data_IF_042097831412
#
_entry.id   IF_042097831412
#
_cell.length_a   1.000
_cell.length_b   1.000
_cell.length_c   1.000
_cell.angle_alpha   90.00
_cell.angle_beta   90.00
_cell.angle_gamma   90.00
#
_symmetry.space_group_name_H-M   'P 1'
#
loop_
_entity.id
_entity.type
_entity.pdbx_description
1 polymer ?
#
# COMPACT_ATOMS: atom_id res chain seq x y z
N UNK A 1 1.29 68.75 17.25
CA UNK A 1 2.04 67.19 17.17
C UNK A 1 1.85 65.96 17.70
N UNK A 2 1.64 65.40 16.85
CA UNK A 2 0.70 63.64 16.75
C UNK A 2 1.75 62.79 16.53
N UNK A 3 2.15 62.34 17.57
CA UNK A 3 3.23 61.26 16.98
C UNK A 3 2.72 60.16 17.09
N UNK A 4 2.48 59.41 15.95
CA UNK A 4 3.43 58.57 15.19
C UNK A 4 4.24 57.21 15.90
N UNK A 5 3.31 56.66 17.12
CA UNK A 5 4.42 55.74 17.87
C UNK A 5 3.15 55.10 17.60
N UNK A 6 2.00 54.82 17.62
CA UNK A 6 0.87 53.68 18.07
C UNK A 6 0.95 52.60 16.51
N UNK A 7 1.26 53.97 15.69
CA UNK A 7 0.71 52.72 14.17
C UNK A 7 1.95 51.83 13.95
N UNK A 8 3.03 51.62 13.98
CA UNK A 8 4.23 50.83 14.22
C UNK A 8 3.63 49.56 15.53
N UNK A 9 3.17 49.86 16.16
CA UNK A 9 3.04 48.32 16.88
C UNK A 9 1.94 47.48 16.20
N UNK A 10 0.69 47.90 15.22
CA UNK A 10 0.16 47.10 14.66
C UNK A 10 0.42 46.48 13.62
N UNK A 11 1.45 46.57 13.23
CA UNK A 11 2.42 45.54 11.41
C UNK A 11 2.99 45.03 12.01
N UNK A 12 3.35 44.86 13.35
CA UNK A 12 4.37 43.52 14.06
C UNK A 12 3.73 42.70 14.30
N UNK A 13 2.38 42.70 14.96
CA UNK A 13 1.11 41.28 15.56
C UNK A 13 1.18 40.46 13.59
N UNK A 14 1.10 40.67 12.75
CA UNK A 14 0.47 40.08 11.54
C UNK A 14 2.55 39.46 10.40
N UNK A 15 3.06 39.25 11.44
CA UNK A 15 3.67 37.99 11.07
C UNK A 15 3.00 37.02 12.16
N UNK A 16 1.86 36.62 11.71
CA UNK A 16 1.08 35.05 11.58
C UNK A 16 1.85 34.16 11.60
N UNK A 17 2.44 33.38 11.85
CA UNK A 17 3.41 32.33 11.75
C UNK A 17 3.26 31.60 10.59
N UNK A 18 3.47 31.90 9.22
CA UNK A 18 3.07 31.18 8.30
C UNK A 18 3.51 29.61 8.74
N UNK A 19 2.69 28.83 8.80
CA UNK A 19 2.93 27.10 9.00
C UNK A 19 3.40 27.02 7.94
N UNK A 20 4.99 26.72 7.47
CA UNK A 20 5.39 26.25 6.85
C UNK A 20 4.47 25.72 5.67
N UNK A 21 4.16 26.21 4.53
CA UNK A 21 2.98 25.12 3.68
C UNK A 21 4.00 24.03 3.70
N UNK A 22 3.58 23.03 4.34
CA UNK A 22 4.01 21.82 4.26
C UNK A 22 3.90 21.02 2.80
N UNK A 23 5.44 21.01 2.40
CA UNK A 23 5.44 21.12 0.74
C UNK A 23 5.09 19.54 0.61
N UNK A 24 3.97 19.07 -0.55
CA UNK A 24 3.16 17.79 -0.05
C UNK A 24 4.92 17.21 -0.64
N UNK A 25 4.10 15.82 0.46
CA UNK A 25 4.98 15.10 0.79
C UNK A 25 5.33 13.76 -0.35
N UNK A 26 6.52 13.34 -1.19
CA UNK A 26 6.06 12.70 -2.09
C UNK A 26 6.00 11.21 -1.46
N UNK A 27 5.15 10.28 -2.22
CA UNK A 27 4.61 9.33 -1.66
C UNK A 27 4.82 8.23 -2.51
N UNK A 28 5.36 6.89 -1.98
CA UNK A 28 6.18 5.96 -2.80
C UNK A 28 4.92 4.62 -2.04
N UNK A 29 4.31 4.06 -3.34
CA UNK A 29 3.36 2.51 -2.70
C UNK A 29 3.92 1.29 -3.22
N UNK A 30 4.38 0.61 -2.48
CA UNK A 30 4.42 -0.92 -3.13
C UNK A 30 3.40 -1.98 -2.63
N UNK A 31 3.37 -3.05 -2.96
CA UNK A 31 2.24 -4.08 -2.86
C UNK A 31 1.24 -4.43 -4.30
N UNK A 32 0.29 -5.64 -3.18
CA UNK A 32 -0.80 -5.73 -4.15
C UNK A 32 -1.69 -5.09 -4.63
N UNK A 33 -3.13 -5.67 -5.36
CA UNK A 33 -3.73 -5.12 -5.93
C UNK A 33 -4.75 -4.20 -5.18
N UNK A 34 -4.62 -4.44 -3.97
CA UNK A 34 -5.62 -3.24 -2.93
C UNK A 34 -5.02 -1.33 -2.95
N UNK A 35 -3.19 -1.43 -3.64
CA UNK A 35 -3.14 -0.26 -3.61
C UNK A 35 -2.75 0.20 -5.25
N UNK A 36 -2.98 -1.18 -6.00
CA UNK A 36 -2.58 -0.80 -7.24
C UNK A 36 -3.30 0.26 -8.30
N UNK A 37 -2.48 1.37 -8.99
CA UNK A 37 -3.28 2.29 -9.60
C UNK A 37 -3.22 2.01 -11.09
N UNK A 38 -3.12 0.79 -11.69
CA UNK A 38 -2.87 0.64 -13.29
C UNK A 38 -1.88 0.30 -13.73
N UNK A 39 -0.22 -0.07 -12.71
CA UNK A 39 0.29 -0.88 -13.40
C UNK A 39 0.52 -1.98 -14.36
N UNK A 40 -0.95 -3.31 -13.96
CA UNK A 40 -1.43 -4.30 -14.49
C UNK A 40 -1.49 -3.75 -15.97
N UNK A 41 -2.21 -2.96 -16.26
CA UNK A 41 -2.76 -2.16 -17.51
C UNK A 41 -1.50 -2.43 -18.64
N UNK A 42 -0.38 -2.31 -18.06
CA UNK A 42 0.53 -2.31 -19.10
C UNK A 42 1.44 -3.64 -19.14
N UNK A 43 0.87 -4.55 -18.68
CA UNK A 43 1.71 -6.23 -18.56
C UNK A 43 0.24 -6.72 -19.46
N UNK A 44 0.98 -8.17 -20.03
CA UNK A 44 0.05 -9.62 -20.45
C UNK A 44 0.00 -10.30 -19.32
N UNK A 45 -1.59 -9.96 -18.80
CA UNK A 45 -1.75 -10.53 -17.10
C UNK A 45 -3.09 -10.64 -17.72
N UNK A 46 -3.80 -11.58 -16.57
CA UNK A 46 -5.61 -12.09 -16.38
C UNK A 46 -5.44 -10.42 -15.05
N UNK A 47 -4.31 -10.44 -14.29
CA UNK A 47 -5.05 -9.50 -12.83
C UNK A 47 -4.94 -8.47 -13.76
N UNK A 48 -6.17 -7.74 -14.00
CA UNK A 48 -6.25 -6.11 -14.66
C UNK A 48 -7.96 -5.52 -13.69
N UNK A 49 -8.06 -4.48 -13.97
CA UNK A 49 -8.83 -3.51 -13.45
C UNK A 49 -9.57 -2.31 -14.64
N UNK A 50 -8.96 -2.56 -15.65
CA UNK A 50 -8.99 -1.98 -16.74
C UNK A 50 -10.23 -2.11 -17.15
N UNK A 51 -11.67 -2.90 -16.95
CA UNK A 51 -12.58 -3.25 -17.32
C UNK A 51 -13.89 -2.60 -16.37
N UNK A 52 -15.45 -2.53 -16.97
CA UNK A 52 -16.24 -2.47 -15.62
C UNK A 52 -16.04 -3.78 -14.76
N UNK A 53 -16.65 -4.04 -13.76
CA UNK A 53 -17.60 -2.66 -12.91
C UNK A 53 -16.46 -1.70 -12.31
N UNK A 54 -14.89 -1.99 -12.46
CA UNK A 54 -14.15 -0.94 -11.95
C UNK A 54 -14.09 0.13 -12.15
N UNK A 55 -14.03 1.37 -11.81
CA UNK A 55 -14.16 2.86 -11.66
C UNK A 55 -15.49 3.35 -12.09
N UNK A 56 -16.32 2.56 -11.32
CA UNK A 56 -18.10 3.03 -11.78
C UNK A 56 -18.31 4.72 -10.57
N UNK A 57 -17.32 3.96 -9.38
CA UNK A 57 -17.67 5.28 -8.36
C UNK A 57 -16.24 6.80 -8.73
N UNK A 58 -15.59 6.34 -9.84
CA UNK A 58 -14.56 7.30 -9.67
C UNK A 58 -14.90 8.37 -10.24
N UNK A 59 -14.15 9.78 -10.08
CA UNK A 59 -14.80 11.39 -10.94
C UNK A 59 -14.87 11.15 -12.10
N UNK A 60 -13.89 10.27 -13.19
CA UNK A 60 -14.26 10.50 -14.28
C UNK A 60 -15.81 8.74 -14.91
N UNK A 61 -15.90 8.14 -13.75
CA UNK A 61 -16.85 7.02 -14.33
C UNK A 61 -16.28 6.00 -15.48
N UNK A 62 -15.11 5.58 -15.34
CA UNK A 62 -14.10 5.12 -16.10
C UNK A 62 -13.25 3.83 -15.30
N UNK A 63 -13.12 2.51 -15.85
CA UNK A 63 -11.82 2.02 -15.45
C UNK A 63 -10.45 2.40 -14.99
N UNK A 64 -10.24 2.38 -14.54
CA UNK A 64 -8.18 3.22 -14.06
C UNK A 64 -7.39 2.17 -13.75
N UNK A 65 -7.33 1.04 -13.87
CA UNK A 65 -6.59 -0.37 -13.32
C UNK A 65 -6.33 -0.28 -11.82
N UNK A 66 -7.30 0.36 -11.11
CA UNK A 66 -7.64 0.21 -9.46
C UNK A 66 -8.62 -1.51 -9.44
N UNK A 67 -8.49 -1.82 -8.69
CA UNK A 67 -9.64 -2.83 -8.03
C UNK A 67 -10.13 -2.11 -6.96
N UNK A 68 -11.13 -1.00 -7.87
CA UNK A 68 -12.14 -0.61 -6.62
C UNK A 68 -13.08 0.23 -7.70
N UNK A 69 -14.42 0.41 -7.32
CA UNK A 69 -15.05 1.21 -7.92
C UNK A 69 -14.80 2.45 -8.12
N UNK A 70 -13.65 3.05 -7.16
CA UNK A 70 -13.50 4.34 -7.14
C UNK A 70 -11.80 4.37 -6.87
N UNK A 71 -11.63 5.31 -6.30
CA UNK A 71 -10.34 5.44 -5.21
C UNK A 71 -10.38 4.35 -4.29
N UNK A 72 -8.61 4.39 -4.65
CA UNK A 72 -8.23 2.95 -3.70
C UNK A 72 -7.38 4.02 -2.33
N UNK A 73 -6.76 3.30 -1.31
CA UNK A 73 -5.79 3.53 0.02
C UNK A 73 -5.39 4.74 -0.46
N UNK A 74 -4.24 4.12 -1.06
CA UNK A 74 -3.38 5.08 -1.40
C UNK A 74 -3.69 6.38 -2.23
N UNK A 75 -4.83 6.82 -2.87
CA UNK A 75 -5.35 7.92 -3.18
C UNK A 75 -6.38 8.87 -2.47
N UNK A 76 -6.77 7.90 -1.09
CA UNK A 76 -7.59 8.88 -0.59
C UNK A 76 -6.19 9.08 0.66
N UNK A 77 -5.34 8.84 0.66
CA UNK A 77 -3.93 8.82 1.15
C UNK A 77 -3.43 10.03 0.85
N UNK A 78 -3.18 10.15 -0.23
CA UNK A 78 -2.62 11.39 -1.11
C UNK A 78 -3.60 12.79 -0.64
N UNK A 79 -5.41 12.52 -0.77
CA UNK A 79 -5.87 13.67 -0.77
C UNK A 79 -5.40 14.07 1.00
N UNK A 80 -5.73 13.14 1.49
CA UNK A 80 -5.30 13.45 3.47
C UNK A 80 -4.02 14.21 3.17
N UNK A 81 -2.93 14.09 2.66
CA UNK A 81 -1.38 15.34 2.64
C UNK A 81 -1.66 16.00 1.93
N UNK A 82 -3.15 16.41 1.01
CA UNK A 82 -2.93 17.03 -0.13
C UNK A 82 -2.12 17.19 -0.82
N UNK A 83 -2.24 16.20 -1.67
CA UNK A 83 -1.18 15.53 -2.51
C UNK A 83 -1.94 15.44 -3.60
N UNK A 84 -1.59 14.99 -4.98
CA UNK A 84 -2.03 14.87 -6.03
C UNK A 84 -1.96 12.93 -5.73
N UNK A 85 -2.88 12.04 -6.42
CA UNK A 85 -2.88 10.72 -6.53
C UNK A 85 -1.52 10.14 -7.47
N UNK A 86 -0.61 9.22 -6.66
CA UNK A 86 0.87 8.79 -7.30
C UNK A 86 0.17 8.60 -8.71
N UNK A 87 1.17 8.32 -9.80
CA UNK A 87 0.63 7.04 -10.66
C UNK A 87 1.65 6.57 -10.98
N UNK A 88 0.55 4.98 -11.88
CA UNK A 88 1.56 3.68 -11.79
C UNK A 88 3.08 3.83 -12.87
N UNK A 89 4.03 3.45 -11.74
CA UNK A 89 4.98 3.33 -12.42
C UNK A 89 5.37 3.41 -14.17
N UNK A 90 4.83 2.25 -14.48
CA UNK A 90 4.75 2.14 -16.21
C UNK A 90 4.05 3.12 -17.22
N UNK A 91 3.24 3.91 -16.14
CA UNK A 91 2.90 5.37 -16.64
C UNK A 91 3.77 5.86 -17.78
N UNK A 92 3.72 6.31 -19.15
CA UNK A 92 4.38 7.54 -19.93
C UNK A 92 3.97 8.95 -19.45
N UNK A 93 3.08 9.08 -18.64
CA UNK A 93 2.78 10.33 -18.08
C UNK A 93 3.72 10.77 -16.81
N UNK A 94 4.31 9.36 -16.09
CA UNK A 94 5.19 9.56 -14.97
C UNK A 94 6.56 10.50 -15.51
N UNK A 95 6.43 11.57 -15.64
CA UNK A 95 7.76 12.27 -16.30
C UNK A 95 7.90 13.51 -15.95
N UNK A 96 9.08 14.24 -15.57
CA UNK A 96 9.42 15.92 -15.26
C UNK A 96 8.88 16.15 -13.84
N UNK A 97 8.34 16.93 -13.31
CA UNK A 97 7.52 17.60 -12.29
C UNK A 97 6.70 16.21 -11.32
N UNK A 98 6.22 15.57 -11.95
CA UNK A 98 5.42 14.14 -11.74
C UNK A 98 5.98 13.04 -10.91
N UNK A 99 7.26 13.48 -10.93
CA UNK A 99 8.33 12.04 -10.86
C UNK A 99 8.41 13.46 -8.57
N UNK A 100 8.47 14.71 -8.71
CA UNK A 100 8.56 15.06 -7.42
C UNK A 100 7.14 14.39 -6.59
N UNK A 101 5.68 14.49 -6.88
CA UNK A 101 4.66 13.71 -6.24
C UNK A 101 5.34 12.18 -5.84
N UNK A 102 5.86 11.37 -6.25
CA UNK A 102 6.02 10.00 -6.09
C UNK A 102 5.69 9.33 -7.15
N UNK A 103 5.55 7.59 -6.88
CA UNK A 103 5.09 6.67 -8.09
C UNK A 103 4.20 5.36 -6.97
N UNK A 104 3.30 5.10 -7.84
CA UNK A 104 2.99 4.08 -7.72
C UNK A 104 3.56 2.25 -8.04
N UNK A 105 4.44 1.62 -7.15
CA UNK A 105 4.85 0.73 -8.02
C UNK A 105 4.35 -0.93 -7.61
N UNK A 106 3.14 -0.52 -7.19
CA UNK A 106 2.17 -2.08 -6.85
C UNK A 106 1.56 -2.62 -8.32
N UNK A 107 1.21 -4.08 -8.04
CA UNK A 107 0.91 -4.65 -9.21
C UNK A 107 -0.23 -5.83 -8.21
N UNK A 108 -0.92 -6.28 -9.12
CA UNK A 108 -2.06 -7.28 -8.44
C UNK A 108 -1.69 -8.49 -8.83
N UNK A 109 -2.14 -9.34 -7.51
CA UNK A 109 -1.58 -10.61 -7.57
C UNK A 109 -0.23 -11.19 -6.69
N UNK A 110 0.56 -9.73 -6.54
CA UNK A 110 1.93 -10.60 -6.12
C UNK A 110 1.77 -10.98 -4.60
N UNK A 111 2.44 -11.40 -3.89
CA UNK A 111 3.04 -11.45 -2.61
C UNK A 111 4.08 -10.81 -1.94
N UNK A 112 4.33 -11.72 -0.88
CA UNK A 112 5.84 -11.88 0.16
C UNK A 112 6.55 -12.62 -0.62
N UNK A 113 5.98 -13.71 -1.34
CA UNK A 113 7.23 -14.80 -1.89
C UNK A 113 7.05 -14.53 -3.60
N UNK A 114 8.18 -14.99 -4.06
CA UNK A 114 8.59 -14.74 -5.37
C UNK A 114 7.44 -15.53 -6.59
N UNK A 115 7.18 -17.19 -5.76
CA UNK A 115 6.37 -18.15 -6.56
C UNK A 115 4.28 -17.73 -5.93
N UNK A 116 4.06 -16.21 -5.07
CA UNK A 116 2.70 -15.99 -5.23
C UNK A 116 2.62 -15.39 -6.63
N UNK A 117 0.81 -15.93 -6.77
CA UNK A 117 0.17 -14.87 -7.82
C UNK A 117 0.49 -15.40 -9.24
N UNK A 118 1.80 -16.86 -9.15
CA UNK A 118 2.13 -17.45 -10.75
C UNK A 118 1.07 -17.57 -12.06
N UNK A 119 -0.19 -17.85 -11.18
CA UNK A 119 -1.46 -17.59 -12.03
C UNK A 119 -2.13 -16.81 -12.89
N UNK A 120 -1.06 -15.66 -12.59
CA UNK A 120 -1.55 -14.48 -13.26
C UNK A 120 -0.49 -14.18 -14.30
N UNK A 121 0.13 -14.60 -14.83
CA UNK A 121 1.56 -14.60 -15.58
C UNK A 121 2.08 -13.23 -15.54
N UNK A 122 2.08 -12.82 -16.38
CA UNK A 122 2.66 -10.82 -15.26
C UNK A 122 2.79 -10.44 -14.94
N UNK A 123 3.37 -10.61 -13.63
CA UNK A 123 3.05 -9.42 -12.20
C UNK A 123 4.32 -8.72 -12.38
N UNK A 124 4.51 -7.68 -11.35
CA UNK A 124 5.45 -7.30 -11.31
C UNK A 124 6.03 -7.55 -9.50
N UNK A 125 6.37 -8.53 -9.48
CA UNK A 125 6.49 -9.18 -8.01
C UNK A 125 7.93 -8.01 -7.26
N UNK A 126 7.64 -8.15 -5.78
CA UNK A 126 8.20 -7.76 -5.23
C UNK A 126 9.56 -6.83 -5.11
N UNK A 127 10.37 -7.47 -5.84
CA UNK A 127 12.14 -7.15 -5.55
C UNK A 127 11.80 -6.23 -7.10
N UNK A 128 11.46 -6.73 -8.19
CA UNK A 128 10.94 -6.15 -9.73
C UNK A 128 10.44 -4.54 -8.85
N UNK A 129 9.53 -4.73 -8.38
CA UNK A 129 9.29 -3.40 -8.03
C UNK A 129 10.01 -2.32 -6.77
N UNK A 130 10.80 -2.84 -6.16
CA UNK A 130 12.43 -2.34 -5.69
C UNK A 130 13.12 -2.04 -6.80
N UNK A 131 13.13 -2.52 -7.93
CA UNK A 131 14.14 -2.06 -9.27
C UNK A 131 13.54 -1.60 -9.44
N UNK A 132 12.55 -1.16 -9.81
CA UNK A 132 11.95 0.08 -10.35
C UNK A 132 11.81 1.21 -9.62
N UNK A 133 12.31 1.21 -8.24
CA UNK A 133 11.85 1.88 -7.58
C UNK A 133 13.71 2.41 -7.63
N UNK A 134 14.73 1.85 -7.51
CA UNK A 134 15.99 2.27 -7.77
C UNK A 134 15.81 3.19 -8.98
N UNK A 135 15.13 2.44 -10.02
CA UNK A 135 15.29 3.29 -11.38
C UNK A 135 14.50 4.40 -11.67
N UNK A 136 13.82 4.66 -10.95
CA UNK A 136 12.98 6.11 -10.45
C UNK A 136 13.51 7.01 -9.52
N UNK A 137 14.45 6.49 -8.89
CA UNK A 137 15.57 7.44 -7.94
C UNK A 137 16.39 7.60 -9.16
N UNK A 138 17.29 6.38 -9.91
CA UNK A 138 18.26 7.50 -10.86
C UNK A 138 17.59 8.31 -12.03
N UNK A 139 15.86 8.76 -11.95
CA UNK A 139 15.29 9.52 -12.92
C UNK A 139 14.80 10.97 -11.89
N UNK A 140 14.60 10.27 -11.00
CA UNK A 140 14.43 11.61 -10.03
C UNK A 140 16.13 12.59 -9.76
N UNK A 141 16.79 11.85 -9.64
CA UNK A 141 18.16 12.11 -9.24
C UNK A 141 18.70 13.21 -10.36
N UNK A 142 18.49 12.36 -12.12
CA UNK A 142 18.53 13.40 -13.53
C UNK A 142 17.81 14.41 -13.42
N UNK A 143 16.71 14.95 -12.59
CA UNK A 143 15.88 15.77 -12.21
C UNK A 143 16.11 17.06 -11.35
N UNK A 144 16.52 16.54 -10.44
CA UNK A 144 16.66 17.68 -9.13
C UNK A 144 18.38 17.37 -8.74
N UNK A 145 18.93 16.93 -9.18
CA UNK A 145 20.51 16.19 -8.73
C UNK A 145 20.53 15.41 -6.97
N UNK A 146 21.47 14.73 -7.45
CA UNK A 146 21.23 13.51 -6.26
C UNK A 146 21.25 14.04 -4.57
N UNK A 147 21.68 15.21 -4.29
CA UNK A 147 20.99 15.62 -2.71
C UNK A 147 19.70 15.95 -2.61
N UNK A 148 18.90 16.88 -3.22
CA UNK A 148 17.57 16.82 -3.03
C UNK A 148 16.99 15.60 -3.81
N UNK A 149 17.29 14.62 -4.21
CA UNK A 149 16.29 13.78 -4.71
C UNK A 149 16.78 12.60 -3.85
N UNK A 150 17.98 12.44 -2.40
CA UNK A 150 17.83 12.03 -1.23
C UNK A 150 16.88 12.62 -0.03
N UNK A 151 16.90 13.89 -0.22
CA UNK A 151 16.07 14.50 0.38
C UNK A 151 14.30 14.18 0.39
N UNK A 152 14.26 13.78 -1.04
CA UNK A 152 13.04 13.78 -1.38
C UNK A 152 12.30 12.29 -1.12
N UNK A 153 13.61 11.25 -1.41
CA UNK A 153 13.10 9.81 -0.91
C UNK A 153 13.05 9.75 0.77
N UNK A 154 13.96 10.39 1.46
CA UNK A 154 14.34 10.08 3.13
C UNK A 154 13.00 10.77 3.78
N UNK A 155 12.35 11.71 2.69
CA UNK A 155 11.33 12.52 3.83
C UNK A 155 9.59 11.87 3.30
N UNK A 156 9.55 10.94 2.21
CA UNK A 156 8.52 10.53 1.50
C UNK A 156 8.29 9.95 2.59
N UNK A 157 6.39 9.85 2.24
CA UNK A 157 5.58 8.54 2.80
C UNK A 157 5.58 7.10 2.24
N UNK A 158 5.96 6.38 2.93
CA UNK A 158 5.70 4.80 2.14
C UNK A 158 4.62 3.89 2.30
N UNK A 159 3.79 3.55 1.52
CA UNK A 159 2.93 2.42 2.07
C UNK A 159 3.42 1.37 1.16
N UNK A 160 3.48 -0.09 2.02
CA UNK A 160 3.45 -1.60 1.57
C UNK A 160 2.78 -2.38 1.91
N UNK A 161 1.86 -2.77 1.02
CA UNK A 161 0.74 -4.04 1.50
C UNK A 161 1.29 -5.47 0.82
N UNK A 162 1.11 -6.55 1.72
CA UNK A 162 2.09 -7.48 1.18
C UNK A 162 1.14 -8.46 2.53
N UNK A 163 1.02 -9.92 1.86
CA UNK A 163 0.82 -11.20 2.89
C UNK A 163 -0.46 -11.94 2.18
N UNK A 164 -1.83 -11.23 1.95
CA UNK A 164 -2.97 -11.85 1.65
C UNK A 164 -2.74 -12.32 0.60
N UNK A 165 -2.46 -12.55 -0.66
CA UNK A 165 -2.11 -13.36 -1.96
C UNK A 165 -0.92 -14.41 -1.30
N UNK A 166 -0.01 -14.30 -0.68
CA UNK A 166 1.04 -15.68 -0.33
C UNK A 166 0.09 -16.52 0.87
N UNK A 167 -1.38 -16.29 1.41
CA UNK A 167 -2.02 -17.62 1.78
C UNK A 167 -3.56 -17.61 0.78
N UNK A 168 -3.99 -16.57 -0.15
CA UNK A 168 -5.04 -16.86 -0.81
C UNK A 168 -4.72 -17.68 -2.14
N UNK A 169 -3.65 -16.72 -2.85
CA UNK A 169 -3.39 -17.04 -3.96
C UNK A 169 -2.02 -17.65 -4.24
N UNK A 170 -1.34 -18.97 -3.77
CA UNK A 170 -0.29 -19.86 -2.81
C UNK A 170 -0.41 -20.85 -2.09
N UNK A 171 -0.97 -20.43 -0.55
CA UNK A 171 -0.69 -21.17 0.87
C UNK A 171 -2.13 -22.53 0.30
N UNK A 172 -3.42 -21.62 0.03
CA UNK A 172 -4.68 -21.91 -0.02
C UNK A 172 -5.62 -22.22 -1.32
N UNK A 173 -4.62 -21.22 -2.22
CA UNK A 173 -4.94 -21.72 -3.71
C UNK A 173 -5.53 -22.84 -4.48
N UNK A 174 -5.10 -23.92 -4.12
CA UNK A 174 -6.18 -25.37 -4.55
C UNK A 174 -5.44 -26.04 -2.79
N UNK A 175 -7.02 -27.19 -2.83
CA UNK A 175 -6.20 -28.64 -1.80
C UNK A 175 -5.21 -28.91 -1.78
N UNK A 176 -4.01 -29.13 -1.08
CA UNK A 176 -2.98 -29.76 -1.13
C UNK A 176 -1.95 -28.75 -1.76
N UNK A 177 -1.79 -27.49 -2.22
CA UNK A 177 -1.18 -26.75 -2.69
C UNK A 177 0.00 -27.24 -2.40
N UNK A 178 1.54 -26.74 -3.45
CA UNK A 178 3.06 -27.03 -3.30
C UNK A 178 3.40 -26.41 -1.69
N UNK A 179 2.96 -25.31 -1.69
CA UNK A 179 3.25 -24.74 -0.32
C UNK A 179 2.87 -25.68 1.71
N UNK A 180 1.23 -25.69 1.24
CA UNK A 180 0.89 -25.90 1.88
C UNK A 180 0.62 -28.10 2.12
N UNK A 181 1.84 -28.37 1.45
CA UNK A 181 2.45 -29.72 1.73
C UNK A 181 4.13 -29.64 2.22
N UNK A 182 4.45 -28.42 1.92
CA UNK A 182 6.01 -28.40 2.00
C UNK A 182 6.04 -28.05 3.87
N UNK A 183 4.61 -26.68 3.97
CA UNK A 183 5.36 -26.15 5.57
C UNK A 183 3.91 -26.69 6.07
N UNK A 184 3.73 -26.76 7.02
CA UNK A 184 2.35 -26.70 8.26
C UNK A 184 2.24 -25.22 7.96
N UNK A 185 0.98 -24.30 8.82
CA UNK A 185 0.31 -23.28 8.52
C UNK A 185 1.69 -22.36 9.92
N UNK A 186 1.80 -22.64 10.66
CA UNK A 186 2.61 -22.05 11.99
C UNK A 186 3.99 -21.92 11.18
N UNK A 187 4.98 -22.62 10.55
CA UNK A 187 6.56 -22.42 9.87
C UNK A 187 6.15 -22.02 7.99
N UNK A 188 5.11 -21.88 7.87
CA UNK A 188 4.84 -21.10 6.37
C UNK A 188 4.87 -19.55 6.86
N UNK A 189 3.78 -18.97 8.04
CA UNK A 189 4.16 -17.61 8.50
C UNK A 189 5.36 -17.65 9.45
N UNK A 190 5.77 -17.99 9.95
CA UNK A 190 7.62 -17.41 10.48
C UNK A 190 7.99 -17.28 9.01
N UNK A 191 8.42 -17.99 8.18
CA UNK A 191 8.67 -18.15 6.26
C UNK A 191 8.67 -16.89 6.07
N UNK A 192 7.26 -16.59 5.71
CA UNK A 192 6.95 -15.34 5.59
C UNK A 192 7.15 -14.09 5.99
N UNK A 193 7.12 -14.04 6.74
CA UNK A 193 7.85 -12.87 8.13
C UNK A 193 9.19 -12.90 8.01
N UNK A 194 10.34 -13.72 7.76
CA UNK A 194 11.50 -13.86 7.54
C UNK A 194 11.87 -13.15 6.01
N UNK A 195 11.07 -13.42 5.08
CA UNK A 195 10.91 -12.86 3.70
C UNK A 195 10.54 -11.15 4.04
N UNK A 196 9.63 -11.25 4.65
CA UNK A 196 9.29 -9.79 4.51
C UNK A 196 10.00 -8.95 5.20
N UNK A 197 10.46 -9.86 6.38
CA UNK A 197 11.76 -8.79 6.90
C UNK A 197 12.76 -8.28 5.97
N UNK A 198 13.69 -9.57 4.77
CA UNK A 198 14.22 -9.00 3.75
C UNK A 198 13.73 -7.48 3.08
N UNK A 199 12.52 -7.94 2.63
CA UNK A 199 12.06 -6.51 1.49
C UNK A 199 12.05 -5.67 2.05
N UNK A 200 11.86 -5.35 3.67
CA UNK A 200 11.58 -3.93 4.55
C UNK A 200 13.10 -3.70 4.61
N UNK A 201 13.90 -4.43 4.94
CA UNK A 201 15.66 -4.27 5.25
C UNK A 201 16.10 -3.51 3.87
N UNK A 202 15.43 -4.15 2.58
CA UNK A 202 16.14 -3.61 1.20
C UNK A 202 15.22 -2.40 1.34
N UNK A 203 13.87 -1.97 1.48
CA UNK A 203 13.40 -0.70 1.32
C UNK A 203 14.00 0.56 1.95
N UNK A 204 13.87 -0.12 3.54
CA UNK A 204 15.15 1.40 3.93
C UNK A 204 16.65 1.43 3.43
N UNK A 205 17.32 0.07 3.13
CA UNK A 205 18.56 0.33 2.66
C UNK A 205 18.35 1.51 1.18
N UNK A 206 17.26 1.39 0.49
CA UNK A 206 17.08 2.46 -0.56
C UNK A 206 16.53 3.71 -0.38
N UNK A 207 16.73 4.07 1.04
CA UNK A 207 16.46 5.19 1.53
C UNK A 207 14.95 5.58 2.29
N UNK A 208 14.16 4.90 2.57
CA UNK A 208 12.91 4.98 3.00
C UNK A 208 12.79 4.82 4.59
N UNK A 209 12.38 5.78 4.96
CA UNK A 209 12.21 6.30 6.44
C UNK A 209 10.72 6.25 7.62
N UNK A 210 9.75 6.53 6.70
CA UNK A 210 8.50 6.76 7.26
C UNK A 210 7.78 5.52 6.36
N UNK A 211 7.25 4.20 6.55
CA UNK A 211 7.27 3.44 6.04
C UNK A 211 5.67 2.99 6.74
N UNK A 212 4.25 2.81 6.42
CA UNK A 212 3.72 2.08 6.66
C UNK A 212 3.35 1.07 6.06
N UNK A 213 3.32 0.07 7.33
CA UNK A 213 3.51 -1.45 6.76
C UNK A 213 2.17 -2.14 7.35
N UNK A 214 0.95 -2.50 5.79
CA UNK A 214 -0.32 -3.30 6.56
C UNK A 214 0.12 -5.04 6.73
N UNK A 215 -0.84 -5.17 7.65
CA UNK A 215 -1.04 -6.45 7.49
C UNK A 215 -1.99 -6.81 7.16
N UNK A 216 -2.36 -8.44 7.01
CA UNK A 216 -3.54 -9.00 5.87
C UNK A 216 -5.31 -8.38 7.03
N UNK A 217 -6.15 -8.19 5.98
CA UNK A 217 -7.82 -7.93 6.36
C UNK A 217 -8.04 -9.51 7.28
N UNK A 218 -9.00 -9.46 7.37
CA UNK A 218 -9.93 -10.54 7.41
C UNK A 218 -10.26 -11.47 6.45
N UNK A 219 -9.18 -12.25 5.73
CA UNK A 219 -9.15 -13.04 4.37
C UNK A 219 -9.88 -14.02 4.69
N UNK A 220 -10.26 -14.60 5.75
CA UNK A 220 -11.75 -15.32 5.98
C UNK A 220 -12.97 -15.59 5.74
N UNK A 221 -13.24 -14.07 5.39
CA UNK A 221 -14.38 -12.80 5.33
C UNK A 221 -14.27 -11.99 3.89
N UNK A 222 -13.05 -12.41 3.44
CA UNK A 222 -13.37 -11.95 2.18
C UNK A 222 -14.55 -12.90 1.28
N UNK A 223 -15.36 -11.71 0.47
CA UNK A 223 -16.82 -12.29 -0.56
C UNK A 223 -16.06 -13.07 -1.25
N UNK A 224 -15.70 -13.52 -2.02
CA UNK A 224 -14.59 -14.38 -3.01
C UNK A 224 -14.09 -15.89 -1.76
N UNK A 225 -13.96 -15.85 -1.03
CA UNK A 225 -13.35 -16.51 -0.19
C UNK A 225 -14.58 -17.63 0.82
N UNK A 226 -15.69 -16.53 1.06
CA UNK A 226 -17.07 -17.00 1.58
C UNK A 226 -17.31 -17.45 0.81
N UNK A 227 -17.50 -17.59 -0.32
CA UNK A 227 -18.13 -18.04 -1.59
C UNK A 227 -17.53 -19.05 -2.10
N UNK A 228 -16.65 -19.62 -1.92
CA UNK A 228 -15.73 -20.47 -2.31
C UNK A 228 -15.63 -21.89 -1.25
N UNK A 229 -15.79 -21.05 -0.46
CA UNK A 229 -15.17 -22.11 1.54
C UNK A 229 -16.29 -22.22 2.43
N UNK A 230 -17.23 -20.94 1.95
CA UNK A 230 -18.58 -21.60 2.98
C UNK A 230 -19.82 -21.64 2.80
N UNK A 231 -20.39 -22.94 3.43
CA UNK A 231 -21.65 -23.35 3.47
C UNK A 231 -22.94 -22.32 3.90
N UNK A 232 -23.00 -21.78 4.71
CA UNK A 232 -23.67 -20.78 6.17
C UNK A 232 -23.36 -20.09 5.78
N UNK A 233 -21.90 -19.08 4.81
CA UNK A 233 -21.52 -17.79 5.07
C UNK A 233 -20.76 -17.16 5.43
N UNK A 234 -20.09 -17.68 7.23
CA UNK A 234 -19.16 -17.88 7.99
C UNK A 234 -18.01 -17.33 7.29
N UNK A 235 -17.17 -16.65 8.18
CA UNK A 235 -15.92 -16.63 7.22
C UNK A 235 -15.27 -18.23 6.97
N UNK A 236 -14.08 -18.02 6.36
CA UNK A 236 -13.40 -19.15 6.09
C UNK A 236 -12.31 -19.30 7.73
N UNK A 237 -12.27 -20.02 8.83
CA UNK A 237 -11.74 -20.60 9.83
C UNK A 237 -10.49 -20.35 9.61
N UNK A 238 -10.08 -21.13 8.40
CA UNK A 238 -8.56 -21.78 8.23
C UNK A 238 -7.46 -20.07 7.37
N UNK A 239 -8.35 -19.50 6.99
CA UNK A 239 -7.53 -18.00 6.75
C UNK A 239 -8.01 -16.75 7.49
N UNK A 240 -9.19 -16.95 8.43
CA UNK A 240 -9.02 -16.08 9.25
C UNK A 240 -7.57 -16.77 10.39
N UNK A 241 -7.76 -17.71 10.52
CA UNK A 241 -6.20 -18.44 11.39
C UNK A 241 -4.84 -17.94 11.28
N UNK A 242 -4.83 -17.64 9.29
CA UNK A 242 -3.59 -17.54 8.81
C UNK A 242 -3.42 -15.82 9.23
N UNK A 243 -4.36 -15.31 9.30
CA UNK A 243 -4.55 -13.39 9.45
C UNK A 243 -3.86 -13.49 10.90
N UNK A 244 -4.52 -14.68 11.62
CA UNK A 244 -4.66 -14.50 13.15
C UNK A 244 -2.78 -14.76 13.82
N UNK A 245 -2.06 -15.66 13.26
CA UNK A 245 -1.10 -16.10 13.26
C UNK A 245 0.01 -14.89 12.50
N UNK A 246 -0.09 -14.30 11.67
CA UNK A 246 0.31 -13.59 11.09
C UNK A 246 0.68 -12.29 11.51
N UNK A 247 -0.41 -11.39 11.24
CA UNK A 247 -0.67 -10.13 11.99
C UNK A 247 0.44 -9.72 13.16
N UNK A 248 0.47 -10.64 14.01
CA UNK A 248 1.18 -10.45 15.40
C UNK A 248 2.66 -10.32 15.68
N UNK A 249 2.65 -11.05 14.12
CA UNK A 249 4.55 -11.71 14.35
C UNK A 249 5.11 -10.61 13.22
N UNK A 250 3.92 -9.83 12.32
CA UNK A 250 4.36 -8.84 11.50
C UNK A 250 4.65 -7.55 12.59
N UNK A 251 4.14 -7.59 13.35
CA UNK A 251 4.19 -6.24 14.07
C UNK A 251 4.99 -6.25 14.98
N UNK A 252 5.86 -7.54 15.65
CA UNK A 252 6.24 -8.09 16.23
C UNK A 252 8.37 -7.71 15.98
N UNK A 253 8.00 -8.14 14.15
CA UNK A 253 9.43 -8.06 13.74
C UNK A 253 9.48 -6.65 12.61
N UNK A 254 8.64 -6.01 13.05
CA UNK A 254 8.30 -4.37 12.59
C UNK A 254 9.19 -3.59 13.86
N UNK A 255 8.47 -4.07 15.34
CA UNK A 255 9.18 -3.58 16.49
C UNK A 255 10.98 -3.75 16.28
N UNK A 256 11.03 -5.13 15.80
CA UNK A 256 12.50 -5.67 15.83
C UNK A 256 13.78 -4.72 14.84
N UNK A 257 12.98 -4.34 13.93
CA UNK A 257 13.34 -3.88 12.75
C UNK A 257 14.12 -2.36 13.41
N UNK A 258 12.75 -1.77 13.91
CA UNK A 258 13.21 0.06 14.33
C UNK A 258 13.74 0.22 15.51
N UNK A 259 14.20 -1.09 16.39
CA UNK A 259 15.02 -1.20 17.77
C UNK A 259 16.06 -1.67 17.10
N UNK A 260 16.45 -2.15 15.76
CA UNK A 260 17.44 -2.08 15.11
C UNK A 260 18.37 -0.95 14.38
N UNK A 261 17.22 -0.38 14.03
CA UNK A 261 17.29 0.84 13.02
C UNK A 261 17.64 1.94 14.25
N UNK A 262 17.61 2.08 15.80
CA UNK A 262 17.36 3.16 16.49
C UNK A 262 16.50 4.16 16.21
N UNK A 263 15.18 3.74 15.55
CA UNK A 263 14.40 4.80 14.80
C UNK A 263 13.20 4.41 14.58
N UNK A 264 12.06 5.22 14.58
CA UNK A 264 10.71 4.58 14.25
C UNK A 264 10.46 4.37 12.83
N UNK A 265 10.78 3.90 12.04
CA UNK A 265 10.95 3.30 10.39
C UNK A 265 9.51 2.90 9.97
N UNK A 266 9.09 2.12 10.70
CA UNK A 266 8.10 1.15 10.26
C UNK A 266 6.71 1.37 11.15
N UNK A 267 5.77 1.62 10.46
CA UNK A 267 4.64 1.32 11.76
C UNK A 267 3.67 0.80 10.38
N UNK A 268 3.07 -0.16 11.85
CA UNK A 268 1.77 -1.32 11.47
C UNK A 268 0.57 -0.57 11.29
N UNK A 269 0.01 -0.75 10.39
CA UNK A 269 -1.40 -0.27 9.84
C UNK A 269 -2.22 -1.46 10.50
N UNK A 270 -2.95 -1.64 11.49
CA UNK A 270 -3.87 -2.87 12.01
C UNK A 270 -5.04 -3.04 10.87
N UNK A 271 -5.11 -3.67 9.68
CA UNK A 271 -6.26 -3.88 8.73
C UNK A 271 -6.94 -4.82 9.53
N UNK A 272 -6.70 -5.57 10.01
CA UNK A 272 -7.58 -6.60 10.69
C UNK A 272 -8.79 -6.30 11.66
N UNK A 273 -8.13 -5.40 12.43
CA UNK A 273 -9.13 -4.57 13.37
C UNK A 273 -9.99 -3.23 12.34
N UNK A 274 -9.37 -2.47 12.24
CA UNK A 274 -10.03 -1.36 10.99
C UNK A 274 -11.51 -2.08 10.02
N UNK A 275 -11.08 -3.60 9.30
CA UNK A 275 -12.23 -4.29 8.73
C UNK A 275 -13.25 -4.88 9.89
N UNK A 276 -12.69 -5.41 10.62
CA UNK A 276 -13.51 -5.79 11.78
C UNK A 276 -14.29 -4.64 12.45
N UNK A 277 -13.77 -4.00 13.03
CA UNK A 277 -15.28 -2.75 13.48
C UNK A 277 -15.95 -2.36 12.38
N UNK A 278 -15.52 -2.43 11.26
CA UNK A 278 -16.93 -2.05 10.37
C UNK A 278 -18.12 -3.31 9.56
N UNK A 279 -16.93 -4.37 10.09
CA UNK A 279 -17.96 -5.40 9.59
C UNK A 279 -18.87 -6.09 10.73
N UNK A 280 -18.59 -5.75 12.07
CA UNK A 280 -19.22 -5.49 13.26
C UNK A 280 -20.34 -4.47 14.03
N UNK A 281 -19.28 -3.18 13.18
CA UNK A 281 -20.72 -2.16 13.57
C UNK A 281 -20.97 -1.10 12.14
N UNK A 282 -21.27 -1.67 11.14
CA UNK A 282 -21.57 -0.51 9.87
C UNK A 282 -22.21 0.21 9.72
N UNK A 283 -23.17 0.71 10.98
CA UNK A 283 -23.96 1.54 11.12
C UNK A 283 -23.10 2.79 11.56
N UNK A 284 -21.83 2.70 12.58
CA UNK A 284 -20.78 3.64 12.64
C UNK A 284 -20.48 4.09 11.57
N UNK A 285 -20.30 3.50 10.05
CA UNK A 285 -19.58 4.02 9.01
C UNK A 285 -20.72 4.26 7.78
N UNK A 286 -21.88 4.69 8.22
CA UNK A 286 -22.89 4.34 7.57
C UNK A 286 -23.21 3.28 6.19
N UNK A 287 -24.24 3.85 5.57
CA UNK A 287 -24.61 2.87 4.44
C UNK A 287 -23.82 2.46 3.61
N UNK A 288 -23.51 1.47 3.20
CA UNK A 288 -22.82 1.28 2.09
C UNK A 288 -23.10 0.69 1.14
N UNK A 289 -22.74 1.79 -0.01
CA UNK A 289 -23.06 1.06 -1.58
C UNK A 289 -22.25 -0.03 -1.52
N UNK A 290 -22.95 -0.88 -2.47
CA UNK A 290 -22.22 -2.43 -2.76
C UNK A 290 -20.60 -2.14 -3.19
N UNK A 291 -19.96 -2.12 -2.29
CA UNK A 291 -18.28 -1.94 -2.88
C UNK A 291 -17.78 -3.00 -3.47
N UNK A 292 -17.41 -3.12 -4.71
CA UNK A 292 -16.66 -4.53 -4.81
C UNK A 292 -15.34 -4.15 -4.60
N UNK A 293 -14.93 -4.12 -3.39
CA UNK A 293 -13.31 -4.69 -3.33
C UNK A 293 -13.64 -6.48 -3.93
N UNK A 294 -13.03 -6.39 -4.91
CA UNK A 294 -13.16 -8.16 -5.34
C UNK A 294 -11.11 -7.63 -5.35
N UNK A 295 -10.62 -8.90 -4.97
CA UNK A 295 -9.62 -9.17 -5.23
C UNK A 295 -8.62 -9.72 -3.67
N UNK A 296 -8.89 -11.29 -3.71
CA UNK A 296 -8.10 -11.86 -3.43
C UNK A 296 -8.36 -12.92 -4.95
#
# INVERSE_FOLDING_TARGET
MANSSVLVMVLIALLGTLAPLTEARAFFVFGDSLVDSGNNNYLVTSARADSPPYGIDYPTHRATGRFSNGLNIPDIISQKIKSESTLPYLSPQLTGKKLLVGANFASAGIGILNDTGVQFLNIIRIYTQLEYFQQYQQRLTALVGAQKARGIVNQALVLITLGGNDFVNNYYLVPNSARSRQFALPNYVRYLISEYQKILMRLYKLGARRVLVTGTGPMGCVPAERAMRSRNGECAAELQQASALFNPQLVQMLQGLNKKFHADVFIAANTHEMHMDFITDPQAFGTLPSIYVTIY
#
